data_IF_703846280848
#
_entry.id   IF_703846280848
#
_cell.length_a   1.000
_cell.length_b   1.000
_cell.length_c   1.000
_cell.angle_alpha   90.00
_cell.angle_beta   90.00
_cell.angle_gamma   90.00
#
_symmetry.space_group_name_H-M   'P 1'
#
loop_
_entity.id
_entity.type
_entity.pdbx_description
1 polymer ?
#
# COMPACT_ATOMS: atom_id res chain seq x y z
N UNK A 1 13.54 11.39 -11.60
CA UNK A 1 14.45 12.36 -11.90
C UNK A 1 15.14 11.89 -10.55
N UNK A 2 16.86 10.98 -10.69
CA UNK A 2 17.15 11.16 -9.58
C UNK A 2 18.65 12.27 -9.42
N UNK A 3 19.64 12.74 -8.48
CA UNK A 3 20.03 13.26 -7.93
C UNK A 3 21.70 13.06 -8.78
N UNK A 4 21.85 13.38 -10.01
CA UNK A 4 23.03 13.22 -10.34
C UNK A 4 24.41 13.68 -9.53
N UNK A 5 25.03 13.04 -9.12
CA UNK A 5 26.32 13.00 -7.90
C UNK A 5 27.26 12.49 -8.38
N UNK A 6 28.65 13.15 -7.72
CA UNK A 6 30.31 12.25 -8.44
C UNK A 6 30.64 11.55 -7.95
N UNK A 7 29.62 10.42 -6.97
CA UNK A 7 29.85 9.36 -6.54
C UNK A 7 29.73 7.93 -7.36
N UNK A 8 30.70 6.99 -7.01
CA UNK A 8 30.77 5.79 -8.26
C UNK A 8 28.81 5.44 -8.44
N UNK A 9 28.04 5.25 -7.70
CA UNK A 9 26.98 4.82 -7.79
C UNK A 9 25.87 6.27 -7.73
N UNK A 10 26.53 7.60 -8.33
CA UNK A 10 25.86 8.46 -8.42
C UNK A 10 25.04 9.33 -9.82
N UNK A 11 24.98 7.69 -10.94
CA UNK A 11 24.47 7.84 -12.12
C UNK A 11 23.10 6.63 -12.15
N UNK A 12 22.04 6.61 -13.12
CA UNK A 12 21.54 5.98 -13.24
C UNK A 12 21.76 4.44 -13.85
N UNK A 13 23.23 4.34 -14.65
CA UNK A 13 23.90 3.30 -15.05
C UNK A 13 23.98 2.29 -14.04
N UNK A 14 25.37 2.98 -13.23
CA UNK A 14 25.69 2.42 -11.83
C UNK A 14 24.55 1.86 -10.81
N UNK A 15 23.71 2.57 -10.47
CA UNK A 15 22.30 2.19 -9.85
C UNK A 15 21.84 0.82 -9.89
N UNK A 16 21.53 0.92 -11.41
CA UNK A 16 20.52 -0.17 -12.22
C UNK A 16 21.28 -1.34 -12.26
N UNK A 17 22.57 -1.05 -12.55
CA UNK A 17 23.63 -2.17 -12.69
C UNK A 17 23.51 -2.94 -11.27
N UNK A 18 23.69 -2.52 -10.23
CA UNK A 18 24.10 -3.36 -8.53
C UNK A 18 23.01 -3.94 -8.72
N UNK A 19 22.03 -4.35 -8.89
CA UNK A 19 21.53 -5.65 -8.54
C UNK A 19 21.45 -6.41 -9.82
N UNK A 20 22.21 -6.23 -11.02
CA UNK A 20 22.04 -7.37 -11.38
C UNK A 20 23.71 -7.94 -11.40
N UNK A 21 24.57 -7.19 -11.23
CA UNK A 21 25.60 -7.41 -10.51
C UNK A 21 25.16 -8.58 -9.12
N UNK A 22 24.38 -8.36 -8.34
CA UNK A 22 24.31 -9.38 -7.58
C UNK A 22 23.44 -10.35 -7.74
N UNK A 23 22.65 -10.72 -8.84
CA UNK A 23 21.93 -11.62 -9.18
C UNK A 23 22.83 -12.72 -10.64
N UNK A 24 24.10 -11.68 -10.93
CA UNK A 24 24.92 -12.51 -11.75
C UNK A 24 25.89 -13.14 -10.85
N UNK A 25 26.50 -12.52 -10.12
CA UNK A 25 27.38 -13.06 -8.90
C UNK A 25 26.89 -14.38 -7.66
N UNK A 26 25.71 -14.09 -7.37
CA UNK A 26 24.77 -14.73 -6.86
C UNK A 26 25.05 -16.35 -7.69
N UNK A 27 24.50 -16.47 -8.76
CA UNK A 27 23.80 -17.39 -9.79
C UNK A 27 24.97 -17.97 -10.37
N UNK A 28 26.34 -17.49 -10.98
CA UNK A 28 27.49 -17.81 -12.01
C UNK A 28 28.46 -17.29 -11.13
N UNK A 29 29.89 -18.01 -11.79
CA UNK A 29 31.34 -17.73 -10.95
C UNK A 29 31.33 -16.46 -11.79
N UNK A 30 32.72 -15.92 -11.12
CA UNK A 30 33.40 -14.33 -11.62
C UNK A 30 33.29 -14.64 -12.91
N UNK A 31 33.91 -15.49 -13.77
CA UNK A 31 34.40 -15.27 -15.14
C UNK A 31 33.15 -15.48 -15.97
N UNK A 32 32.14 -16.75 -15.65
CA UNK A 32 31.11 -16.32 -16.61
C UNK A 32 29.88 -15.09 -16.41
N UNK A 33 30.11 -14.58 -14.87
CA UNK A 33 29.36 -14.00 -14.43
C UNK A 33 29.67 -12.24 -15.34
N UNK A 34 31.31 -12.54 -15.03
CA UNK A 34 31.65 -11.17 -15.99
C UNK A 34 31.09 -11.08 -17.50
N UNK A 35 31.84 -12.32 -18.32
CA UNK A 35 31.36 -12.75 -19.49
C UNK A 35 29.73 -11.83 -19.94
N UNK A 36 29.01 -12.25 -19.19
CA UNK A 36 27.50 -12.13 -19.07
C UNK A 36 27.30 -10.14 -19.24
N UNK A 37 27.86 -10.11 -17.93
CA UNK A 37 27.44 -8.71 -17.96
C UNK A 37 28.48 -7.82 -18.72
N UNK A 38 29.63 -7.80 -19.58
CA UNK A 38 30.09 -7.57 -20.57
C UNK A 38 29.20 -7.30 -21.43
N UNK A 39 28.57 -8.38 -22.29
CA UNK A 39 28.08 -8.64 -23.10
C UNK A 39 26.34 -7.58 -22.74
N UNK A 40 25.96 -8.09 -21.83
CA UNK A 40 24.48 -7.08 -21.52
C UNK A 40 24.92 -5.80 -21.51
N UNK A 41 25.61 -4.91 -20.86
CA UNK A 41 26.06 -3.68 -21.16
C UNK A 41 26.04 -3.72 -22.66
N UNK A 42 27.26 -4.38 -23.25
CA UNK A 42 27.34 -3.59 -24.87
C UNK A 42 26.52 -3.83 -25.61
N UNK A 43 25.66 -4.64 -25.01
CA UNK A 43 24.37 -5.10 -26.17
C UNK A 43 23.26 -4.18 -26.37
N UNK A 44 22.79 -3.45 -24.78
CA UNK A 44 22.22 -2.71 -24.18
C UNK A 44 21.94 -1.45 -23.49
N UNK A 45 23.29 -1.11 -23.02
CA UNK A 45 23.45 0.13 -22.67
C UNK A 45 24.48 0.90 -23.28
N UNK A 46 25.85 0.62 -23.59
CA UNK A 46 27.12 1.63 -23.99
C UNK A 46 28.18 0.76 -24.15
N UNK A 47 28.97 0.85 -24.81
CA UNK A 47 30.84 0.57 -25.21
C UNK A 47 31.84 1.28 -24.35
N UNK A 48 33.13 1.01 -24.84
CA UNK A 48 33.93 1.68 -24.87
C UNK A 48 33.79 3.59 -25.32
N UNK A 49 32.92 3.47 -26.27
CA UNK A 49 32.93 4.93 -26.89
C UNK A 49 32.32 5.87 -26.16
N UNK A 50 31.25 5.52 -25.39
CA UNK A 50 30.82 6.41 -24.56
C UNK A 50 31.62 5.90 -22.92
N UNK A 51 32.77 6.77 -22.99
CA UNK A 51 33.65 6.84 -21.61
C UNK A 51 32.57 7.32 -20.29
N UNK A 52 31.45 7.70 -20.50
CA UNK A 52 30.43 8.19 -19.30
C UNK A 52 29.97 7.21 -18.97
N UNK A 53 29.03 5.88 -19.95
CA UNK A 53 28.41 5.14 -19.32
C UNK A 53 29.44 4.17 -18.95
N UNK A 54 30.58 3.81 -19.59
CA UNK A 54 31.21 2.80 -19.65
C UNK A 54 32.25 2.84 -18.39
N UNK A 55 32.79 4.23 -18.22
CA UNK A 55 33.20 4.38 -16.61
C UNK A 55 32.40 3.72 -15.71
N UNK A 56 30.86 3.98 -15.74
CA UNK A 56 30.38 4.36 -14.56
C UNK A 56 30.29 2.45 -14.58
N UNK A 57 29.97 1.94 -15.44
CA UNK A 57 29.78 0.38 -15.24
C UNK A 57 30.98 0.02 -15.03
N UNK A 58 32.26 -0.22 -15.32
CA UNK A 58 33.32 -0.97 -15.11
C UNK A 58 33.65 -0.27 -13.57
N UNK A 59 33.83 1.28 -13.39
CA UNK A 59 34.24 1.18 -11.73
C UNK A 59 33.34 0.87 -10.81
N UNK A 60 31.70 0.95 -10.82
CA UNK A 60 31.10 0.25 -10.15
C UNK A 60 30.88 -1.04 -9.93
N UNK A 61 31.38 -2.00 -10.93
CA UNK A 61 31.48 -3.27 -10.91
C UNK A 61 32.80 -3.55 -9.99
N UNK A 62 33.66 -2.93 -10.37
CA UNK A 62 35.23 -3.56 -9.90
C UNK A 62 35.32 -2.90 -8.21
N UNK A 63 34.49 -1.85 -7.93
CA UNK A 63 33.97 -1.35 -6.46
C UNK A 63 33.23 -3.00 -5.62
N UNK A 64 32.12 -3.22 -6.64
CA UNK A 64 31.24 -4.47 -6.14
C UNK A 64 32.04 -5.38 -5.56
N UNK A 65 32.53 -6.31 -6.29
CA UNK A 65 33.65 -7.16 -6.49
C UNK A 65 34.41 -7.13 -5.35
N UNK A 66 35.28 -6.06 -5.24
CA UNK A 66 35.97 -6.01 -4.15
C UNK A 66 35.78 -5.96 -3.22
N UNK A 67 34.23 -5.09 -2.54
CA UNK A 67 33.66 -5.40 -1.09
C UNK A 67 32.51 -6.60 -1.49
N UNK A 68 32.58 -7.27 -1.94
CA UNK A 68 32.63 -8.67 -1.89
C UNK A 68 33.15 -9.87 -1.95
N UNK A 69 34.92 -9.14 -1.84
CA UNK A 69 35.45 -10.46 -1.86
C UNK A 69 36.11 -11.23 -3.13
N UNK A 70 35.67 -11.09 -4.26
CA UNK A 70 35.38 -11.86 -5.45
C UNK A 70 36.29 -11.08 -6.85
N UNK A 71 36.66 -9.61 -6.22
CA UNK A 71 37.44 -8.84 -7.62
C UNK A 71 38.72 -10.02 -8.35
N UNK A 72 38.38 -10.03 -9.20
CA UNK A 72 39.58 -10.67 -10.06
C UNK A 72 41.12 -10.07 -10.43
N UNK A 73 42.04 -10.26 -10.95
CA UNK A 73 42.89 -9.59 -11.47
C UNK A 73 42.87 -8.78 -12.60
N UNK A 74 42.04 -9.26 -13.21
CA UNK A 74 41.59 -8.63 -14.64
C UNK A 74 41.03 -7.50 -14.50
N UNK A 75 39.72 -7.55 -13.77
CA UNK A 75 38.93 -6.34 -13.56
C UNK A 75 39.82 -5.34 -12.59
N UNK A 76 40.58 -5.79 -11.59
CA UNK A 76 41.27 -5.09 -10.86
C UNK A 76 42.61 -3.92 -11.74
N UNK A 77 43.07 -4.88 -12.75
CA UNK A 77 44.10 -3.98 -13.27
C UNK A 77 43.46 -3.35 -14.56
N UNK A 78 43.09 -3.65 -15.06
CA UNK A 78 41.53 -2.50 -16.29
C UNK A 78 41.01 -1.43 -15.45
N UNK A 79 40.14 -1.98 -14.29
CA UNK A 79 40.20 -0.47 -13.51
C UNK A 79 41.20 0.44 -12.74
N UNK A 80 42.09 -0.03 -12.50
CA UNK A 80 43.35 0.83 -12.44
C UNK A 80 43.82 1.60 -13.55
N UNK A 81 44.28 0.99 -14.72
CA UNK A 81 44.35 1.73 -15.98
C UNK A 81 43.66 2.66 -16.30
N UNK A 82 42.40 2.15 -16.47
CA UNK A 82 41.31 3.47 -16.62
C UNK A 82 41.12 5.21 -16.06
N UNK A 83 41.43 4.25 -14.26
CA UNK A 83 41.90 5.47 -13.37
C UNK A 83 42.76 6.55 -13.57
N UNK A 84 44.21 5.62 -13.97
CA UNK A 84 45.19 6.18 -14.72
C UNK A 84 45.35 6.65 -15.37
N UNK A 85 44.49 6.55 -16.82
CA UNK A 85 44.34 7.53 -17.64
C UNK A 85 43.35 8.35 -17.86
N UNK A 86 42.88 8.77 -16.40
CA UNK A 86 41.70 9.71 -16.59
C UNK A 86 40.32 9.23 -17.16
N UNK A 87 39.96 8.09 -17.81
CA UNK A 87 38.84 8.04 -18.47
C UNK A 87 37.59 8.22 -17.88
N UNK A 88 36.63 8.79 -18.56
CA UNK A 88 35.65 8.81 -18.36
C UNK A 88 35.67 10.40 -17.16
N UNK A 89 36.41 11.25 -17.11
CA UNK A 89 36.58 12.41 -16.03
C UNK A 89 35.70 13.59 -17.65
N UNK A 90 35.88 13.39 -18.83
CA UNK A 90 35.66 14.50 -19.82
C UNK A 90 34.68 15.21 -19.55
N UNK A 91 33.35 14.29 -19.14
CA UNK A 91 31.99 15.20 -19.03
C UNK A 91 31.99 16.22 -17.67
N UNK A 92 32.90 15.18 -16.64
CA UNK A 92 32.81 15.97 -15.44
C UNK A 92 33.97 17.57 -15.80
N UNK A 93 34.60 17.74 -16.47
CA UNK A 93 35.49 18.57 -17.23
C UNK A 93 34.13 19.97 -17.69
N UNK A 94 33.42 19.03 -18.39
CA UNK A 94 32.61 20.12 -18.60
C UNK A 94 31.59 20.53 -17.85
N UNK A 95 30.96 19.75 -16.84
CA UNK A 95 30.04 19.62 -15.91
C UNK A 95 30.61 21.12 -14.89
N UNK A 96 32.07 21.29 -14.67
CA UNK A 96 32.96 22.43 -13.96
C UNK A 96 33.68 22.11 -12.79
N UNK A 97 34.67 22.95 -12.49
CA UNK A 97 35.89 22.47 -11.91
C UNK A 97 35.55 21.79 -10.49
N UNK A 98 34.32 22.10 -10.00
CA UNK A 98 34.37 21.97 -8.84
C UNK A 98 33.45 20.06 -9.09
N UNK A 99 32.86 19.68 -9.68
CA UNK A 99 32.61 18.37 -10.14
C UNK A 99 33.69 17.09 -10.02
N UNK A 100 34.15 17.97 -11.18
CA UNK A 100 35.79 17.21 -11.70
C UNK A 100 36.35 16.99 -10.58
N UNK A 101 36.88 17.69 -10.09
CA UNK A 101 37.44 17.83 -8.28
C UNK A 101 36.97 16.52 -7.58
N UNK A 102 35.80 16.38 -7.05
CA UNK A 102 35.21 15.61 -6.26
C UNK A 102 35.36 14.15 -6.75
N UNK A 103 34.82 14.32 -8.41
CA UNK A 103 35.14 12.74 -9.19
C UNK A 103 36.68 12.15 -9.09
N UNK A 104 37.60 13.31 -9.57
CA UNK A 104 39.13 12.59 -9.14
C UNK A 104 39.31 12.07 -7.61
N UNK A 105 38.60 12.36 -6.72
CA UNK A 105 38.59 12.24 -5.07
C UNK A 105 38.18 11.13 -4.89
N UNK A 106 36.90 10.97 -5.43
CA UNK A 106 36.42 9.36 -5.82
C UNK A 106 37.27 8.14 -6.52
N UNK A 107 37.56 8.71 -7.42
CA UNK A 107 38.67 7.81 -8.42
C UNK A 107 40.19 7.14 -7.58
N UNK A 108 40.17 8.28 -6.96
CA UNK A 108 41.47 8.36 -6.40
C UNK A 108 41.65 7.37 -4.90
N UNK A 109 40.68 7.24 -4.22
CA UNK A 109 39.79 6.35 -3.42
C UNK A 109 39.48 5.09 -3.85
N UNK A 110 39.02 4.79 -4.86
CA UNK A 110 38.94 3.53 -5.44
C UNK A 110 39.45 2.55 -5.81
N UNK A 111 40.83 3.63 -6.68
CA UNK A 111 42.25 3.11 -7.07
C UNK A 111 42.83 2.46 -5.47
N UNK A 112 43.27 3.07 -4.59
CA UNK A 112 43.98 2.57 -3.53
C UNK A 112 42.72 1.64 -2.88
N UNK A 113 41.73 1.45 -2.91
CA UNK A 113 40.87 0.31 -1.94
C UNK A 113 41.39 -0.73 -3.30
N UNK A 114 41.65 -0.71 -4.33
CA UNK A 114 41.38 -1.87 -5.72
C UNK A 114 42.98 -2.19 -5.65
N UNK A 115 44.15 -1.90 -5.23
CA UNK A 115 45.21 -2.20 -4.95
C UNK A 115 45.48 -2.25 -3.20
N UNK A 116 44.77 -2.49 -2.25
CA UNK A 116 44.32 -3.05 -0.78
C UNK A 116 44.36 -4.33 -1.20
N UNK A 117 44.62 -4.74 0.13
CA UNK A 117 44.18 -6.65 0.18
C UNK A 117 42.97 -6.62 -0.06
N UNK A 118 42.34 -7.41 -0.57
CA UNK A 118 41.07 -7.75 -0.67
C UNK A 118 40.42 -8.10 0.47
N UNK A 119 39.40 -8.01 0.60
CA UNK A 119 38.44 -8.56 2.05
C UNK A 119 38.06 -9.61 1.60
N UNK A 120 37.98 -10.70 2.95
CA UNK A 120 37.83 -11.75 2.94
C UNK A 120 35.68 -11.98 2.41
N UNK A 121 35.50 -13.07 1.51
CA UNK A 121 34.21 -13.27 0.92
C UNK A 121 33.47 -13.57 1.45
N UNK A 122 32.04 -12.17 0.74
CA UNK A 122 30.85 -11.99 1.41
C UNK A 122 29.86 -12.96 0.89
N UNK A 123 29.08 -13.49 1.21
CA UNK A 123 27.70 -14.07 0.72
C UNK A 123 26.82 -12.29 -0.06
N UNK A 124 26.74 -13.37 -1.63
CA UNK A 124 25.99 -12.49 -2.17
C UNK A 124 24.52 -12.80 -2.17
N UNK A 125 23.46 -12.70 -2.26
CA UNK A 125 22.10 -12.89 -2.39
C UNK A 125 20.56 -11.66 -2.98
N UNK A 126 20.86 -11.55 -3.82
CA UNK A 126 19.40 -10.53 -4.36
C UNK A 126 18.51 -10.60 -3.40
N UNK A 127 18.19 -8.99 -2.71
CA UNK A 127 17.37 -8.88 -1.58
C UNK A 127 15.44 -8.82 -2.15
N UNK A 128 15.30 -10.11 -3.11
CA UNK A 128 13.79 -9.90 -4.01
C UNK A 128 13.33 -11.20 -3.34
N UNK A 129 12.27 -11.30 -3.73
CA UNK A 129 11.15 -12.18 -3.33
C UNK A 129 10.95 -13.33 -4.48
N UNK A 130 11.42 -14.40 -4.42
CA UNK A 130 11.84 -15.49 -5.49
C UNK A 130 11.11 -16.77 -4.86
N UNK A 131 10.33 -16.97 -4.01
CA UNK A 131 9.57 -18.26 -3.30
C UNK A 131 7.66 -18.29 -3.84
N UNK A 132 7.75 -19.55 -4.26
CA UNK A 132 6.24 -19.14 -4.66
C UNK A 132 5.49 -20.63 -4.52
N UNK A 133 4.60 -21.12 -2.91
CA UNK A 133 4.38 -21.86 -2.25
C UNK A 133 2.92 -22.29 -2.49
N UNK A 134 2.46 -21.64 -3.40
CA UNK A 134 1.09 -21.86 -3.77
C UNK A 134 0.93 -21.35 -5.54
N UNK A 135 0.04 -22.75 -5.79
CA UNK A 135 -0.34 -22.20 -7.76
C UNK A 135 -1.52 -21.17 -7.44
N UNK A 136 -1.83 -20.84 -8.69
CA UNK A 136 -2.62 -19.81 -8.96
C UNK A 136 -3.69 -20.83 -9.03
N UNK A 137 -4.84 -20.30 -8.63
CA UNK A 137 -5.96 -20.58 -8.31
C UNK A 137 -6.03 -21.51 -6.62
N UNK A 138 -5.24 -22.11 -6.28
CA UNK A 138 -5.16 -22.67 -4.61
C UNK A 138 -5.98 -21.73 -3.15
N UNK A 139 -6.76 -22.29 -2.97
CA UNK A 139 -7.48 -21.77 -1.38
C UNK A 139 -6.82 -22.18 -0.31
N UNK A 140 -6.17 -21.20 0.26
CA UNK A 140 -5.35 -21.43 1.55
C UNK A 140 -5.73 -20.98 2.62
N UNK A 141 -5.83 -21.83 3.67
CA UNK A 141 -6.76 -21.39 4.80
C UNK A 141 -5.09 -20.84 5.79
N UNK A 142 -5.25 -19.86 6.43
CA UNK A 142 -4.00 -18.76 7.00
C UNK A 142 -4.62 -18.66 8.75
N UNK A 143 -3.74 -18.93 9.41
CA UNK A 143 -3.83 -18.23 11.08
C UNK A 143 -4.11 -17.01 11.09
N UNK A 144 -4.88 -16.16 11.68
CA UNK A 144 -4.85 -15.39 12.28
C UNK A 144 -3.73 -15.29 13.59
N UNK A 145 -3.34 -14.10 14.12
CA UNK A 145 -2.15 -13.89 14.66
C UNK A 145 -2.19 -12.84 15.43
N UNK A 146 -3.24 -12.64 16.58
CA UNK A 146 -3.79 -11.48 16.96
C UNK A 146 -3.27 -11.16 18.48
N UNK A 147 -3.22 -12.20 19.08
CA UNK A 147 -2.65 -12.42 20.61
C UNK A 147 -1.80 -11.32 20.84
N UNK A 148 -1.68 -10.25 21.65
CA UNK A 148 -0.49 -9.29 21.75
C UNK A 148 0.07 -8.44 20.62
N UNK A 149 -0.70 -8.19 19.82
CA UNK A 149 -0.45 -7.64 18.33
C UNK A 149 -1.17 -6.27 18.42
N UNK A 150 -1.13 -4.93 17.95
CA UNK A 150 -2.01 -3.89 18.29
C UNK A 150 -2.89 -4.11 17.32
N UNK A 151 -4.34 -3.68 18.27
CA UNK A 151 -5.29 -3.24 17.19
C UNK A 151 -5.63 -2.00 16.12
N UNK A 152 -5.58 -2.18 15.05
CA UNK A 152 -5.31 -0.94 14.29
C UNK A 152 -7.32 -0.30 13.91
N UNK A 153 -7.06 0.51 14.78
CA UNK A 153 -8.62 1.20 14.94
C UNK A 153 -9.31 1.47 13.07
N UNK A 154 -8.12 1.98 12.41
CA UNK A 154 -8.26 2.37 11.23
C UNK A 154 -8.97 1.92 10.33
N UNK A 155 -9.85 0.70 10.58
CA UNK A 155 -10.17 -0.24 9.33
C UNK A 155 -11.43 -0.28 9.96
N UNK A 156 -12.64 -0.07 9.49
CA UNK A 156 -13.85 -0.42 8.82
C UNK A 156 -14.77 -1.58 9.47
N UNK A 157 -14.42 -2.12 10.27
CA UNK A 157 -15.26 -3.35 11.33
C UNK A 157 -15.37 -2.36 12.77
N UNK A 158 -16.45 -2.33 13.26
CA UNK A 158 -16.79 -1.82 14.60
C UNK A 158 -16.63 -3.66 15.21
N UNK A 159 -15.16 -3.75 15.60
CA UNK A 159 -14.89 -5.50 16.66
C UNK A 159 -14.30 -4.41 17.79
N UNK A 160 -14.46 -4.80 18.78
CA UNK A 160 -13.92 -4.73 19.98
C UNK A 160 -12.31 -5.35 20.29
N UNK A 161 -11.16 -4.39 20.80
CA UNK A 161 -9.89 -5.18 20.77
C UNK A 161 -9.99 -6.52 21.76
N UNK A 162 -11.30 -6.84 22.18
CA UNK A 162 -11.55 -8.11 22.86
C UNK A 162 -11.60 -9.08 21.65
N UNK A 163 -12.94 -8.66 20.99
CA UNK A 163 -13.43 -9.80 19.85
C UNK A 163 -12.04 -9.94 18.96
N UNK A 164 -11.24 -8.63 18.44
CA UNK A 164 -9.89 -8.98 17.89
C UNK A 164 -9.18 -10.27 18.43
N UNK A 165 -8.75 -9.97 19.86
CA UNK A 165 -7.90 -11.15 20.22
C UNK A 165 -8.57 -12.35 20.30
N UNK A 166 -9.82 -12.52 20.85
CA UNK A 166 -10.45 -13.96 20.50
C UNK A 166 -10.65 -14.61 19.09
N UNK A 167 -9.90 -13.80 17.87
CA UNK A 167 -9.53 -14.44 16.74
C UNK A 167 -8.17 -15.25 16.80
N UNK A 168 -7.67 -14.96 17.72
CA UNK A 168 -6.13 -15.90 17.68
C UNK A 168 -6.39 -17.01 17.61
N UNK A 169 -5.77 -17.58 16.43
CA UNK A 169 -5.09 -19.03 16.73
C UNK A 169 -6.68 -19.51 15.30
N UNK A 170 -7.40 -18.88 14.47
CA UNK A 170 -8.71 -18.99 14.05
C UNK A 170 -8.00 -18.58 12.39
N UNK A 171 -8.57 -19.16 11.59
CA UNK A 171 -8.56 -19.16 10.61
C UNK A 171 -9.29 -18.36 9.69
N UNK A 172 -8.65 -17.86 8.33
CA UNK A 172 -8.99 -16.82 7.39
C UNK A 172 -9.14 -17.68 6.21
N UNK A 173 -10.08 -17.77 4.88
CA UNK A 173 -9.70 -18.40 3.78
C UNK A 173 -9.54 -17.42 2.68
N UNK A 174 -8.25 -17.54 1.36
CA UNK A 174 -7.88 -16.37 0.74
C UNK A 174 -7.42 -17.49 -0.56
N UNK A 175 -7.66 -17.16 -1.90
CA UNK A 175 -7.93 -17.87 -3.12
C UNK A 175 -6.09 -17.22 -3.29
N UNK A 176 -5.05 -17.93 -3.99
CA UNK A 176 -3.94 -17.59 -4.74
C UNK A 176 -4.30 -16.91 -6.65
N UNK A 177 -4.61 -15.97 -6.71
CA UNK A 177 -4.90 -15.07 -7.71
C UNK A 177 -4.11 -15.69 -9.14
N UNK A 178 -3.07 -14.48 -8.91
CA UNK A 178 -1.56 -14.54 -9.81
C UNK A 178 -0.66 -14.24 -8.69
N UNK A 179 0.41 -14.41 -9.53
CA UNK A 179 2.07 -13.88 -9.11
C UNK A 179 2.52 -12.79 -10.16
N UNK A 180 3.13 -11.80 -9.75
CA UNK A 180 3.38 -10.76 -10.88
C UNK A 180 5.20 -10.80 -10.70
N UNK A 181 5.82 -10.48 -11.61
CA UNK A 181 7.56 -9.69 -11.23
C UNK A 181 7.19 -8.03 -11.45
N UNK A 182 7.25 -6.97 -9.87
CA UNK A 182 7.70 -5.69 -10.23
C UNK A 182 9.04 -5.63 -10.75
N UNK A 183 9.77 -6.81 -10.93
CA UNK A 183 11.57 -6.69 -11.59
C UNK A 183 12.01 -7.96 -11.36
N UNK A 184 12.34 -8.01 -12.61
CA UNK A 184 13.36 -9.17 -13.29
C UNK A 184 14.72 -8.60 -13.37
N UNK A 185 15.68 -9.51 -12.99
CA UNK A 185 17.12 -8.98 -13.88
C UNK A 185 17.26 -9.52 -15.40
N UNK A 186 17.50 -8.33 -16.17
CA UNK A 186 17.78 -8.46 -17.17
C UNK A 186 18.93 -9.50 -18.03
N UNK A 187 20.04 -9.64 -16.94
CA UNK A 187 21.28 -10.50 -17.22
C UNK A 187 20.70 -12.18 -16.62
N UNK A 188 20.12 -12.19 -15.57
CA UNK A 188 19.73 -13.03 -14.99
C UNK A 188 18.28 -13.89 -15.20
N UNK A 189 17.49 -13.92 -16.12
CA UNK A 189 16.36 -13.71 -16.14
C UNK A 189 15.32 -14.87 -15.70
N UNK A 190 15.78 -15.68 -14.54
CA UNK A 190 15.44 -16.37 -13.49
C UNK A 190 15.34 -15.96 -12.49
N UNK A 191 16.24 -14.97 -12.48
CA UNK A 191 15.38 -13.76 -10.84
C UNK A 191 14.96 -12.18 -11.17
N UNK A 192 13.54 -12.46 -10.28
CA UNK A 192 12.53 -11.64 -10.59
C UNK A 192 12.37 -11.50 -8.85
N UNK A 193 11.85 -10.27 -8.54
CA UNK A 193 10.83 -9.62 -7.56
C UNK A 193 9.40 -9.82 -7.19
N UNK A 194 9.38 -11.68 -7.03
CA UNK A 194 7.66 -11.05 -7.66
C UNK A 194 6.53 -11.42 -5.89
N UNK A 195 5.66 -10.80 -6.46
CA UNK A 195 4.30 -10.06 -5.28
C UNK A 195 2.66 -11.01 -5.95
N UNK A 196 2.69 -10.96 -4.85
CA UNK A 196 1.05 -12.49 -4.86
C UNK A 196 -0.05 -11.32 -5.24
N UNK A 197 -1.12 -11.75 -5.43
CA UNK A 197 -2.27 -11.24 -5.41
C UNK A 197 -2.96 -12.19 -4.94
N UNK A 198 -4.30 -12.00 -3.98
CA UNK A 198 -5.07 -13.02 -3.00
C UNK A 198 -6.29 -12.22 -3.72
N UNK A 199 -7.11 -12.85 -3.46
CA UNK A 199 -8.86 -12.50 -2.94
C UNK A 199 -9.17 -13.46 -1.86
N UNK A 200 -9.24 -12.97 -0.75
CA UNK A 200 -9.75 -12.93 0.79
C UNK A 200 -11.44 -13.50 0.99
N UNK A 201 -11.75 -14.27 1.10
CA UNK A 201 -13.23 -14.31 1.78
C UNK A 201 -13.75 -14.01 2.94
N UNK A 202 -14.74 -14.37 2.65
CA UNK A 202 -15.90 -13.39 4.37
C UNK A 202 -16.00 -14.83 5.07
N UNK A 203 -15.87 -15.00 6.22
CA UNK A 203 -15.57 -16.20 7.40
C UNK A 203 -14.29 -16.38 7.95
N UNK A 204 -14.59 -16.22 9.32
CA UNK A 204 -13.37 -16.56 10.40
C UNK A 204 -13.98 -18.41 10.89
N UNK A 205 -12.76 -19.55 11.02
CA UNK A 205 -12.91 -20.69 11.01
C UNK A 205 -12.18 -20.64 12.23
N UNK A 206 -12.46 -21.32 12.91
CA UNK A 206 -12.15 -22.54 14.38
C UNK A 206 -10.85 -22.98 13.94
N UNK A 207 -11.01 -23.91 12.90
CA UNK A 207 -10.22 -25.16 11.99
C UNK A 207 -10.49 -24.70 10.68
N UNK A 208 -9.15 -25.27 9.62
CA UNK A 208 -9.68 -25.29 8.57
C UNK A 208 -10.36 -26.60 8.00
N UNK A 209 -11.43 -25.75 7.04
CA UNK A 209 -12.47 -26.72 6.24
C UNK A 209 -11.54 -27.78 5.79
N UNK A 210 -11.89 -29.13 5.83
CA UNK A 210 -11.45 -30.23 4.43
C UNK A 210 -11.19 -29.90 3.82
N UNK A 211 -12.35 -29.23 2.95
CA UNK A 211 -12.53 -28.82 1.24
C UNK A 211 -13.52 -27.95 1.71
N UNK A 212 -13.74 -26.83 0.43
CA UNK A 212 -14.28 -25.65 0.34
C UNK A 212 -15.45 -25.96 -1.20
N UNK A 213 -16.23 -25.60 -1.02
CA UNK A 213 -17.10 -24.92 -2.57
C UNK A 213 -16.97 -23.58 -2.42
N UNK A 214 -16.03 -22.95 -3.81
CA UNK A 214 -15.42 -21.59 -3.70
C UNK A 214 -17.14 -21.17 -4.23
N UNK A 215 -17.89 -21.75 -4.69
CA UNK A 215 -19.65 -20.96 -5.33
C UNK A 215 -20.16 -20.33 -3.99
N UNK A 216 -20.16 -20.90 -2.76
CA UNK A 216 -20.47 -21.16 -1.32
C UNK A 216 -19.77 -19.65 -0.97
N UNK A 217 -18.39 -19.29 -1.36
CA UNK A 217 -17.87 -18.51 -0.45
C UNK A 217 -18.10 -17.15 -0.83
N UNK A 218 -18.47 -16.21 0.08
CA UNK A 218 -18.53 -14.72 -0.31
C UNK A 218 -17.38 -13.66 -0.34
N UNK A 219 -17.58 -13.01 -0.80
CA UNK A 219 -16.27 -12.04 -0.99
C UNK A 219 -16.04 -11.31 0.20
N UNK A 220 -14.93 -11.16 1.20
CA UNK A 220 -14.54 -10.34 1.88
C UNK A 220 -14.42 -8.91 0.83
N UNK A 221 -14.51 -7.56 2.08
CA UNK A 221 -14.53 -6.82 0.78
C UNK A 221 -13.36 -5.60 1.08
N UNK A 222 -11.87 -5.01 0.65
CA UNK A 222 -11.68 -4.00 1.51
C UNK A 222 -12.32 -3.18 0.94
N UNK A 223 -12.31 -1.78 2.09
CA UNK A 223 -12.88 -0.50 1.55
C UNK A 223 -11.95 0.71 1.67
N UNK A 224 -11.24 1.40 0.84
CA UNK A 224 -10.45 2.32 0.76
C UNK A 224 -10.79 3.90 0.14
N UNK A 225 -11.21 4.91 0.30
CA UNK A 225 -11.69 6.10 0.00
C UNK A 225 -12.32 5.56 -1.23
N UNK A 226 -13.55 4.88 -1.19
CA UNK A 226 -14.75 4.57 -2.76
C UNK A 226 -14.33 3.77 -3.28
N UNK A 227 -12.93 3.16 -3.11
CA UNK A 227 -12.46 1.66 -3.69
C UNK A 227 -12.72 0.51 -2.90
N UNK A 228 -13.50 -0.59 -3.77
CA UNK A 228 -13.80 -1.68 -3.13
C UNK A 228 -13.44 -2.60 -3.85
N UNK A 229 -12.60 -4.25 -2.95
CA UNK A 229 -12.06 -4.83 -4.13
C UNK A 229 -12.01 -6.05 -2.68
N UNK A 230 -12.27 -7.44 -3.08
CA UNK A 230 -11.95 -8.76 -2.71
C UNK A 230 -9.92 -9.14 -2.46
N UNK A 231 -9.27 -7.72 -3.57
CA UNK A 231 -8.21 -8.43 -4.14
C UNK A 231 -7.01 -7.59 -2.93
N UNK A 232 -6.20 -8.03 -2.85
CA UNK A 232 -4.81 -7.60 -2.07
C UNK A 232 -3.73 -8.19 -2.58
N UNK A 233 -2.27 -7.06 -2.42
CA UNK A 233 -0.83 -7.59 -2.92
C UNK A 233 -0.59 -7.71 -1.96
N UNK A 234 0.83 -9.22 -1.56
CA UNK A 234 1.57 -8.82 -0.68
C UNK A 234 2.88 -9.59 -1.09
N UNK A 235 3.62 -9.64 -0.38
CA UNK A 235 5.30 -10.01 -0.62
C UNK A 235 5.08 -11.62 -1.04
N UNK A 236 5.95 -12.12 -2.08
CA UNK A 236 5.91 -13.45 -2.12
C UNK A 236 6.66 -13.80 -1.35
N UNK A 237 7.33 -13.31 -0.68
CA UNK A 237 8.15 -14.43 0.49
C UNK A 237 7.27 -14.90 1.73
N UNK A 238 7.19 -15.79 0.96
CA UNK A 238 6.08 -16.43 2.06
C UNK A 238 6.33 -17.42 3.36
N UNK A 239 7.39 -16.80 3.78
CA UNK A 239 7.36 -16.70 5.17
C UNK A 239 6.53 -17.22 6.49
N UNK A 240 5.81 -15.88 5.92
CA UNK A 240 4.90 -15.47 6.72
C UNK A 240 3.53 -16.30 6.96
N UNK A 241 3.53 -16.52 5.56
CA UNK A 241 2.34 -17.62 5.85
C UNK A 241 3.15 -19.14 5.98
N UNK A 242 4.27 -19.50 5.60
CA UNK A 242 4.64 -20.49 6.97
C UNK A 242 4.89 -20.53 8.42
N UNK A 243 5.21 -19.17 9.27
CA UNK A 243 4.52 -18.96 10.74
C UNK A 243 3.29 -18.96 11.17
N UNK A 244 1.87 -18.89 10.01
CA UNK A 244 0.74 -18.96 10.01
C UNK A 244 0.21 -20.08 9.93
N UNK A 245 0.89 -21.52 9.96
CA UNK A 245 -0.22 -23.01 9.49
C UNK A 245 -0.87 -22.94 8.69
N UNK A 246 -0.44 -22.16 7.34
CA UNK A 246 -1.31 -22.46 6.44
C UNK A 246 -1.77 -23.68 6.21
N UNK A 247 -2.68 -23.88 5.21
CA UNK A 247 -3.33 -25.24 4.47
C UNK A 247 -3.76 -25.27 3.55
N UNK A 248 -3.49 -25.38 2.16
CA UNK A 248 -4.16 -25.58 0.80
C UNK A 248 -5.93 -26.30 1.25
N UNK A 249 -6.62 -26.18 0.42
CA UNK A 249 -7.93 -26.25 1.33
C UNK A 249 -8.71 -26.59 0.05
N UNK A 250 -8.32 -26.11 -1.00
CA UNK A 250 -9.08 -26.79 -2.55
C UNK A 250 -8.22 -26.06 -3.77
N UNK A 251 -8.03 -26.25 -5.00
CA UNK A 251 -7.84 -25.16 -5.92
C UNK A 251 -8.94 -25.07 -7.22
N UNK A 252 -9.12 -24.50 -7.44
CA UNK A 252 -10.07 -23.61 -8.54
C UNK A 252 -9.18 -22.73 -9.44
N UNK A 253 -8.83 -23.27 -10.82
CA UNK A 253 -7.86 -22.22 -11.51
C UNK A 253 -9.13 -22.03 -12.53
N UNK A 254 -9.62 -20.76 -12.13
CA UNK A 254 -11.22 -20.26 -12.19
C UNK A 254 -10.78 -18.45 -12.49
N UNK A 255 -11.47 -18.06 -13.34
CA UNK A 255 -11.66 -16.96 -13.93
C UNK A 255 -11.94 -15.99 -12.47
N UNK A 256 -10.50 -15.40 -12.09
CA UNK A 256 -11.07 -14.18 -10.71
C UNK A 256 -11.56 -13.07 -11.68
N UNK A 257 -12.65 -12.41 -11.35
CA UNK A 257 -12.78 -10.62 -11.85
C UNK A 257 -11.95 -10.42 -12.04
N UNK A 258 -11.51 -9.68 -13.44
CA UNK A 258 -10.72 -9.03 -13.99
C UNK A 258 -9.72 -8.46 -12.90
N UNK A 259 -8.92 -8.99 -12.66
CA UNK A 259 -7.83 -8.26 -11.13
C UNK A 259 -7.18 -6.68 -12.60
N UNK A 260 -7.76 -5.63 -12.70
CA UNK A 260 -7.16 -4.87 -13.46
C UNK A 260 -5.55 -4.89 -12.88
N UNK A 261 -5.15 -3.97 -13.57
CA UNK A 261 -3.35 -4.21 -13.63
C UNK A 261 -2.81 -4.04 -12.38
N UNK A 262 -3.53 -3.16 -11.77
CA UNK A 262 -3.13 -2.70 -10.06
C UNK A 262 -4.39 -3.41 -8.97
N UNK A 263 -4.20 -4.13 -8.13
CA UNK A 263 -4.68 -3.55 -7.04
C UNK A 263 -3.78 -3.17 -6.08
N UNK A 264 -4.03 -1.77 -5.81
CA UNK A 264 -3.20 -0.38 -4.90
C UNK A 264 -3.55 -0.79 -3.48
N UNK A 265 -3.94 -2.46 -3.28
CA UNK A 265 -4.00 -2.18 -1.65
C UNK A 265 -3.02 -3.29 -1.48
N UNK A 266 -1.86 -2.98 -0.78
CA UNK A 266 -1.10 -4.13 -0.16
C UNK A 266 -0.99 -4.32 1.23
N UNK A 267 -0.93 -5.42 2.06
CA UNK A 267 -1.11 -5.96 3.15
C UNK A 267 0.59 -6.58 3.44
N UNK A 268 1.26 -6.10 3.93
CA UNK A 268 2.39 -6.69 4.39
C UNK A 268 2.44 -7.24 5.82
N UNK A 269 2.56 -8.77 5.37
CA UNK A 269 2.09 -9.64 7.20
C UNK A 269 3.59 -8.85 7.94
N UNK A 270 4.78 -8.47 7.62
CA UNK A 270 5.57 -8.24 8.45
C UNK A 270 5.75 -7.16 9.62
N UNK A 271 4.26 -6.12 8.85
CA UNK A 271 4.43 -5.03 9.70
C UNK A 271 3.20 -5.20 10.81
N UNK A 272 3.58 -4.87 12.10
CA UNK A 272 2.77 -4.76 12.78
C UNK A 272 3.06 -3.53 14.21
N UNK A 273 2.46 -2.66 13.78
CA UNK A 273 2.65 -1.67 14.84
C UNK A 273 0.96 -0.72 15.07
N UNK A 274 0.80 0.25 15.70
CA UNK A 274 -0.42 1.01 16.45
C UNK A 274 -1.33 1.67 14.90
N UNK A 275 -0.71 1.50 13.97
CA UNK A 275 -1.59 2.06 12.59
C UNK A 275 -1.69 1.03 11.51
N UNK A 276 -0.43 0.26 11.50
CA UNK A 276 -0.68 -0.73 10.34
C UNK A 276 -0.73 -2.51 10.73
N UNK A 277 -1.51 -3.54 10.74
CA UNK A 277 -1.52 -4.21 11.31
C UNK A 277 -2.27 -5.59 10.06
N UNK A 278 -1.60 -6.90 9.77
CA UNK A 278 -2.42 -7.45 8.91
C UNK A 278 -3.70 -7.94 9.12
N UNK A 279 -3.46 -8.75 10.24
CA UNK A 279 -4.87 -9.54 10.62
C UNK A 279 -5.83 -8.18 11.46
N UNK A 280 -5.83 -7.29 11.64
CA UNK A 280 -7.01 -6.25 11.77
C UNK A 280 -7.44 -5.78 9.83
N UNK A 281 -6.59 -5.88 9.47
CA UNK A 281 -7.22 -5.02 8.01
C UNK A 281 -8.16 -6.83 7.30
N UNK A 282 -7.73 -7.64 7.29
CA UNK A 282 -8.16 -8.57 6.90
C UNK A 282 -9.90 -9.12 7.73
N UNK A 283 -10.14 -8.95 8.99
CA UNK A 283 -10.45 -9.45 10.09
C UNK A 283 -11.48 -7.84 9.58
N UNK A 284 -11.21 -6.51 9.38
CA UNK A 284 -11.87 -5.46 8.81
C UNK A 284 -12.57 -5.18 7.57
N UNK A 285 -12.42 -6.45 6.38
CA UNK A 285 -12.55 -6.78 5.01
C UNK A 285 -13.80 -7.58 5.76
N UNK A 286 -14.37 -8.12 6.43
CA UNK A 286 -15.23 -9.29 6.65
C UNK A 286 -16.53 -9.14 7.54
N UNK A 287 -17.26 -9.74 7.15
CA UNK A 287 -18.61 -9.60 7.86
C UNK A 287 -19.49 -8.15 7.57
N UNK A 288 -19.53 -7.46 6.43
CA UNK A 288 -20.35 -6.28 6.04
C UNK A 288 -21.80 -6.80 5.57
N UNK A 289 -22.04 -6.47 6.62
CA UNK A 289 -23.84 -5.97 6.43
C UNK A 289 -24.21 -4.82 6.57
N UNK A 290 -24.71 -3.98 5.61
CA UNK A 290 -25.70 -3.03 5.36
C UNK A 290 -27.00 -3.34 6.42
N UNK A 291 -26.59 -2.69 7.30
CA UNK A 291 -28.08 -2.04 8.54
C UNK A 291 -28.37 -1.06 8.50
N UNK A 292 -29.50 -0.44 8.31
CA UNK A 292 -30.49 0.52 8.65
C UNK A 292 -31.48 0.67 9.94
N UNK A 293 -31.35 1.53 10.74
CA UNK A 293 -32.44 1.53 11.75
C UNK A 293 -32.10 2.44 12.81
N UNK A 294 -33.02 3.00 13.34
CA UNK A 294 -33.44 3.75 14.54
C UNK A 294 -32.48 3.76 15.52
N UNK A 295 -31.63 5.14 15.91
CA UNK A 295 -30.67 5.33 17.17
C UNK A 295 -31.66 5.69 18.38
N UNK A 296 -31.07 4.55 19.22
CA UNK A 296 -31.47 4.64 20.42
C UNK A 296 -30.49 4.68 22.23
N UNK A 297 -29.33 5.08 21.48
CA UNK A 297 -27.89 5.55 22.12
C UNK A 297 -27.53 6.55 22.59
N UNK A 298 -26.17 6.73 23.66
CA UNK A 298 -25.28 8.27 23.93
C UNK A 298 -25.60 9.05 23.01
N UNK A 299 -24.95 10.48 23.45
CA UNK A 299 -25.28 11.21 22.14
C UNK A 299 -23.75 11.40 21.27
N UNK A 300 -22.80 10.71 22.57
CA UNK A 300 -20.99 11.02 22.18
C UNK A 300 -20.41 10.25 20.91
N UNK A 301 -21.25 8.89 20.39
CA UNK A 301 -20.88 8.34 19.29
C UNK A 301 -21.17 9.11 17.95
N UNK A 302 -22.03 9.85 18.36
CA UNK A 302 -22.78 10.36 17.15
C UNK A 302 -21.81 11.61 16.54
N UNK A 303 -21.32 12.49 17.93
CA UNK A 303 -20.61 13.40 18.03
C UNK A 303 -19.06 12.73 17.38
N UNK A 304 -18.91 12.09 18.02
CA UNK A 304 -17.47 11.30 17.09
C UNK A 304 -17.32 11.16 15.94
N UNK A 305 -18.58 10.29 15.26
CA UNK A 305 -18.97 10.21 13.87
C UNK A 305 -18.88 11.59 13.21
N UNK A 306 -19.56 12.52 13.78
CA UNK A 306 -20.05 14.12 12.66
C UNK A 306 -18.46 14.71 12.60
N UNK A 307 -17.98 14.59 13.95
CA UNK A 307 -16.61 15.18 13.85
C UNK A 307 -15.87 14.33 13.08
N UNK A 308 -15.36 13.23 12.96
CA UNK A 308 -14.75 12.28 11.83
C UNK A 308 -14.98 12.49 10.22
N UNK A 309 -16.32 12.41 9.64
CA UNK A 309 -16.77 12.63 9.01
C UNK A 309 -16.55 14.28 8.31
N UNK A 310 -15.94 14.92 9.30
CA UNK A 310 -16.05 16.26 8.52
C UNK A 310 -14.55 16.41 8.88
N UNK A 311 -13.66 15.89 9.61
CA UNK A 311 -12.29 15.68 9.49
C UNK A 311 -11.52 14.98 7.92
N UNK A 312 -12.17 14.42 7.84
CA UNK A 312 -12.32 13.87 5.86
C UNK A 312 -11.67 15.32 5.20
N UNK A 313 -11.35 16.34 5.43
CA UNK A 313 -11.26 17.22 4.68
C UNK A 313 -10.02 17.70 4.55
N UNK A 314 -9.33 17.59 3.14
CA UNK A 314 -8.04 17.83 3.03
C UNK A 314 -7.32 19.14 3.27
N UNK A 315 -5.87 19.73 3.70
CA UNK A 315 -5.36 20.94 4.10
C UNK A 315 -5.75 21.96 3.19
N UNK A 316 -6.59 23.03 3.49
CA UNK A 316 -7.06 24.00 2.80
C UNK A 316 -5.43 24.90 3.15
N UNK A 317 -4.56 24.78 1.58
CA UNK A 317 -3.11 26.04 1.57
C UNK A 317 -3.87 27.31 1.71
N UNK A 318 -4.64 27.42 1.24
CA UNK A 318 -5.18 29.26 1.54
C UNK A 318 -5.07 29.69 2.82
N UNK A 319 -5.26 29.02 3.83
CA UNK A 319 -4.72 29.52 4.87
C UNK A 319 -3.46 29.02 5.85
N UNK A 320 -3.01 30.01 7.15
CA UNK A 320 -1.85 29.27 7.84
C UNK A 320 -2.11 28.39 8.36
N UNK A 321 -1.21 27.42 9.25
CA UNK A 321 -1.34 26.49 9.57
C UNK A 321 -2.37 27.07 10.82
N UNK A 322 -2.11 28.29 11.59
CA UNK A 322 -2.83 28.46 13.11
C UNK A 322 -4.26 28.87 12.46
N UNK A 323 -4.34 29.89 11.01
CA UNK A 323 -5.97 29.94 11.08
C UNK A 323 -6.51 28.46 10.26
N UNK A 324 -6.20 27.05 9.69
CA UNK A 324 -6.61 26.36 9.58
C UNK A 324 -7.15 25.53 10.48
N UNK A 325 -6.42 25.64 12.16
CA UNK A 325 -6.51 24.99 13.25
C UNK A 325 -7.69 25.42 13.84
N UNK A 326 -7.79 27.03 13.38
CA UNK A 326 -8.65 28.01 14.54
C UNK A 326 -10.06 27.75 13.77
N UNK A 327 -10.35 27.89 12.64
CA UNK A 327 -11.66 27.18 11.19
C UNK A 327 -11.92 26.12 11.83
N UNK A 328 -10.71 24.86 11.72
CA UNK A 328 -11.50 23.43 12.50
C UNK A 328 -11.88 23.74 13.81
N UNK A 329 -11.52 24.25 14.64
CA UNK A 329 -11.86 24.48 16.07
C UNK A 329 -13.53 25.04 15.85
N UNK A 330 -13.87 25.82 15.25
CA UNK A 330 -14.93 26.25 14.95
C UNK A 330 -15.94 25.46 14.01
N UNK A 331 -15.83 25.01 13.27
CA UNK A 331 -16.25 24.02 12.47
C UNK A 331 -17.08 22.92 13.79
N UNK A 332 -15.90 22.44 14.06
CA UNK A 332 -16.39 21.44 15.26
C UNK A 332 -17.33 21.70 16.43
N UNK A 333 -17.00 22.97 17.08
CA UNK A 333 -17.90 23.89 18.23
C UNK A 333 -19.44 24.08 17.44
N UNK A 334 -19.73 24.34 16.23
CA UNK A 334 -21.01 24.22 15.39
C UNK A 334 -21.41 23.41 15.11
N UNK A 335 -20.84 22.33 14.90
CA UNK A 335 -20.74 21.07 14.97
C UNK A 335 -21.88 20.13 15.76
N UNK A 336 -21.19 20.29 17.04
CA UNK A 336 -21.29 19.62 18.59
C UNK A 336 -22.52 20.90 19.19
N UNK A 337 -22.68 22.01 18.82
CA UNK A 337 -23.80 22.90 19.65
C UNK A 337 -25.09 22.41 18.51
N UNK A 338 -24.97 21.97 17.25
CA UNK A 338 -26.44 21.47 16.69
C UNK A 338 -26.75 20.13 16.99
N UNK A 339 -25.63 19.25 16.97
CA UNK A 339 -25.71 17.80 17.84
C UNK A 339 -26.34 17.53 19.05
N UNK A 340 -26.02 18.33 20.15
CA UNK A 340 -26.72 18.66 21.04
C UNK A 340 -28.32 19.31 21.31
N UNK A 341 -28.16 20.18 20.59
CA UNK A 341 -29.26 20.50 19.90
C UNK A 341 -30.49 19.66 19.52
N UNK A 342 -30.44 19.43 18.31
CA UNK A 342 -31.08 17.76 18.14
C UNK A 342 -31.33 16.80 18.79
N UNK A 343 -30.50 16.54 19.65
CA UNK A 343 -30.17 15.40 20.88
C UNK A 343 -31.60 15.90 21.93
N UNK A 344 -31.46 16.86 22.75
CA UNK A 344 -32.45 17.46 23.18
C UNK A 344 -33.66 18.24 23.27
N UNK A 345 -33.80 18.10 21.60
CA UNK A 345 -35.16 18.59 21.40
C UNK A 345 -35.95 17.26 21.19
N UNK A 346 -35.28 16.14 21.13
CA UNK A 346 -35.97 15.33 21.10
C UNK A 346 -36.50 14.44 19.49
N UNK A 347 -34.73 14.74 18.59
CA UNK A 347 -35.19 14.46 16.84
C UNK A 347 -34.93 13.00 16.58
N UNK A 348 -35.34 12.46 16.00
CA UNK A 348 -34.90 10.72 15.70
C UNK A 348 -34.06 10.87 14.66
N UNK A 349 -33.09 9.87 15.72
CA UNK A 349 -31.54 9.56 14.66
C UNK A 349 -31.90 8.11 13.84
N UNK A 350 -31.12 8.43 13.13
CA UNK A 350 -31.12 7.19 12.10
C UNK A 350 -29.66 6.79 11.55
N UNK A 351 -29.20 5.67 11.58
CA UNK A 351 -27.93 5.46 11.85
C UNK A 351 -27.94 4.51 10.58
N UNK A 352 -26.92 4.78 9.48
CA UNK A 352 -26.41 3.38 9.17
C UNK A 352 -24.91 2.24 9.20
N UNK A 353 -25.13 0.97 9.83
CA UNK A 353 -24.00 0.24 10.19
C UNK A 353 -24.08 -0.39 9.22
N UNK A 354 -22.81 -0.63 8.67
CA UNK A 354 -21.91 -1.42 8.07
C UNK A 354 -21.11 -2.50 9.09
N UNK A 355 -20.06 -3.19 8.88
CA UNK A 355 -18.97 -3.82 10.32
C UNK A 355 -18.85 -2.74 10.93
N UNK A 356 -18.98 -1.22 10.43
CA UNK A 356 -18.95 -0.01 11.58
C UNK A 356 -20.42 1.14 11.80
N UNK A 357 -20.63 1.52 12.25
CA UNK A 357 -20.96 2.81 12.45
C UNK A 357 -20.41 3.60 11.34
N UNK A 358 -21.00 3.66 10.13
CA UNK A 358 -20.66 4.55 8.75
C UNK A 358 -21.68 5.92 8.69
N UNK A 359 -22.80 5.92 9.85
CA UNK A 359 -22.90 7.78 9.59
C UNK A 359 -24.37 7.52 10.18
N UNK A 360 -24.72 8.90 10.15
CA UNK A 360 -26.78 8.99 10.79
C UNK A 360 -27.20 10.09 9.98
N UNK A 361 -28.36 10.32 10.23
CA UNK A 361 -29.15 11.20 9.95
C UNK A 361 -29.88 11.98 11.19
N UNK A 362 -30.45 12.44 11.56
CA UNK A 362 -31.74 13.34 12.60
C UNK A 362 -32.27 14.33 11.62
N UNK A 363 -33.79 13.31 12.38
CA UNK A 363 -35.22 13.56 11.67
C UNK A 363 -36.15 14.61 13.10
N UNK A 364 -36.25 15.80 12.92
CA UNK A 364 -37.17 16.61 13.41
C UNK A 364 -38.28 17.04 12.64
N UNK A 365 -39.40 16.28 13.22
CA UNK A 365 -40.72 17.22 12.26
C UNK A 365 -40.74 17.01 10.52
N UNK A 366 -40.68 15.82 10.31
CA UNK A 366 -39.96 15.35 8.91
C UNK A 366 -38.97 16.20 8.41
N UNK A 367 -38.06 17.54 9.09
CA UNK A 367 -36.76 18.04 8.23
C UNK A 367 -35.74 17.23 9.14
N UNK A 368 -35.01 16.86 8.18
CA UNK A 368 -33.02 16.56 8.31
C UNK A 368 -32.66 17.59 8.49
N UNK A 369 -32.21 17.56 10.12
CA UNK A 369 -31.51 18.65 10.73
C UNK A 369 -29.63 18.19 10.49
N UNK A 370 -29.50 16.68 10.70
CA UNK A 370 -28.06 16.69 10.24
C UNK A 370 -28.03 15.43 9.24
N UNK A 371 -26.55 15.39 8.34
CA UNK A 371 -26.80 13.73 7.88
C UNK A 371 -25.51 14.24 7.81
N UNK A 372 -24.73 13.10 8.17
CA UNK A 372 -22.59 12.77 8.51
C UNK A 372 -22.82 11.38 7.83
N UNK A 373 -22.05 11.39 6.78
CA UNK A 373 -21.10 9.91 6.46
C UNK A 373 -19.95 10.01 6.69
N UNK A 374 -19.12 8.90 7.12
CA UNK A 374 -17.69 8.91 7.08
C UNK A 374 -16.75 8.61 5.44
N UNK A 375 -16.01 9.81 5.43
CA UNK A 375 -15.23 10.03 3.89
C UNK A 375 -15.28 8.57 3.02
N UNK A 376 -14.61 7.64 3.91
CA UNK A 376 -14.48 6.35 3.07
C UNK A 376 -15.80 5.71 2.60
N UNK A 377 -17.14 6.08 2.94
CA UNK A 377 -17.95 5.52 2.84
C UNK A 377 -19.28 6.20 1.79
N UNK A 378 -18.72 7.98 1.67
CA UNK A 378 -19.45 9.15 0.91
C UNK A 378 -19.89 8.22 -0.03
N UNK A 379 -18.81 7.83 -1.02
CA UNK A 379 -18.65 7.55 -2.82
C UNK A 379 -19.57 5.93 -2.90
N UNK A 380 -19.53 5.85 -1.61
CA UNK A 380 -20.51 4.11 -1.21
C UNK A 380 -22.39 4.46 -1.35
N UNK A 381 -22.74 5.69 -1.34
CA UNK A 381 -24.13 5.83 -1.88
C UNK A 381 -24.96 6.04 -0.39
N UNK A 382 -23.98 5.44 0.74
CA UNK A 382 -25.05 5.16 1.71
C UNK A 382 -25.77 6.22 2.61
N UNK A 383 -25.11 7.60 2.16
CA UNK A 383 -25.95 8.83 2.54
C UNK A 383 -27.53 8.65 1.95
N UNK A 384 -27.56 8.46 0.56
CA UNK A 384 -28.09 8.26 -0.33
C UNK A 384 -29.82 7.43 -0.13
N UNK A 385 -28.94 5.86 0.65
CA UNK A 385 -29.31 4.99 1.36
C UNK A 385 -29.69 4.85 2.50
N UNK A 386 -28.95 5.74 3.14
CA UNK A 386 -29.52 5.64 4.56
C UNK A 386 -31.15 7.09 4.31
N UNK A 387 -30.97 7.98 3.56
CA UNK A 387 -32.60 9.30 3.14
C UNK A 387 -33.77 8.23 2.78
N UNK A 388 -32.80 7.15 2.01
CA UNK A 388 -34.73 6.55 1.38
C UNK A 388 -34.75 5.71 2.49
N UNK A 389 -34.35 5.18 3.31
CA UNK A 389 -34.52 4.13 4.31
C UNK A 389 -35.52 5.23 5.61
N UNK A 390 -34.82 6.30 5.41
CA UNK A 390 -36.11 7.36 6.42
C UNK A 390 -37.10 7.94 6.08
N UNK A 391 -36.84 7.75 4.74
CA UNK A 391 -38.58 8.22 3.97
C UNK A 391 -39.33 6.53 3.83
N UNK A 392 -38.58 5.12 4.24
CA UNK A 392 -39.81 4.68 4.40
C UNK A 392 -40.35 3.99 5.62
N UNK A 393 -39.48 4.72 6.47
CA UNK A 393 -39.67 4.72 7.75
C UNK A 393 -40.48 5.57 8.68
N UNK A 394 -40.14 6.95 8.14
CA UNK A 394 -40.79 8.22 8.92
C UNK A 394 -42.10 8.62 7.38
N UNK A 395 -42.11 8.53 6.27
CA UNK A 395 -42.69 9.06 5.68
C UNK A 395 -42.01 10.49 4.99
N UNK A 396 -42.64 11.41 4.38
CA UNK A 396 -41.91 12.05 3.53
C UNK A 396 -40.88 13.29 4.54
N UNK A 397 -39.94 13.60 3.43
CA UNK A 397 -38.89 14.31 4.74
C UNK A 397 -38.30 15.46 3.61
N UNK A 398 -38.21 16.40 4.33
CA UNK A 398 -37.60 17.81 3.71
C UNK A 398 -35.63 17.69 4.05
N UNK A 399 -34.79 18.63 3.35
CA UNK A 399 -33.65 18.61 3.60
C UNK A 399 -33.48 19.98 3.75
N UNK A 400 -32.59 20.61 4.73
CA UNK A 400 -31.98 21.87 4.39
C UNK A 400 -30.39 21.63 3.72
N UNK A 401 -30.64 22.23 3.07
CA UNK A 401 -29.27 22.58 2.20
C UNK A 401 -28.17 23.64 2.35
N UNK A 402 -27.48 23.89 3.24
CA UNK A 402 -26.55 25.26 3.29
C UNK A 402 -25.70 25.24 2.06
N UNK A 403 -25.30 26.42 2.22
CA UNK A 403 -24.99 26.90 1.09
C UNK A 403 -23.23 26.22 0.76
N UNK A 404 -22.85 25.16 0.58
CA UNK A 404 -21.78 24.52 0.85
C UNK A 404 -21.47 24.43 -0.74
N UNK A 405 -19.88 24.15 -0.82
CA UNK A 405 -19.05 23.77 -1.97
C UNK A 405 -19.80 22.87 -2.40
N UNK A 406 -20.26 21.68 -2.09
CA UNK A 406 -20.93 20.42 -3.19
C UNK A 406 -22.17 20.58 -3.00
N UNK A 407 -23.67 21.64 -3.09
CA UNK A 407 -24.75 22.10 -3.10
C UNK A 407 -25.51 21.65 -4.22
N UNK A 408 -24.55 21.40 -5.47
CA UNK A 408 -25.51 20.86 -6.81
C UNK A 408 -25.58 19.27 -6.54
N UNK A 409 -24.36 18.49 -6.14
CA UNK A 409 -24.62 17.14 -5.86
C UNK A 409 -25.37 16.96 -4.77
N UNK A 410 -25.95 17.75 -3.50
CA UNK A 410 -27.06 17.63 -2.39
C UNK A 410 -28.06 18.06 -3.78
N UNK A 411 -28.29 18.64 -4.18
CA UNK A 411 -29.87 18.71 -5.29
C UNK A 411 -30.14 17.90 -5.92
N UNK A 412 -28.66 17.19 -6.68
CA UNK A 412 -29.15 16.08 -7.51
C UNK A 412 -30.02 14.83 -6.83
N UNK A 413 -29.15 14.61 -5.18
CA UNK A 413 -29.52 13.51 -4.58
C UNK A 413 -30.93 13.53 -4.29
N UNK A 414 -31.47 14.70 -3.50
CA UNK A 414 -32.62 15.28 -3.19
C UNK A 414 -33.67 14.95 -4.14
N UNK A 415 -33.54 15.56 -5.77
CA UNK A 415 -34.52 15.14 -6.78
C UNK A 415 -34.62 13.85 -7.37
N UNK A 416 -33.30 12.87 -7.18
CA UNK A 416 -33.40 11.51 -7.40
C UNK A 416 -34.24 10.82 -6.30
N UNK A 417 -34.18 11.27 -5.09
CA UNK A 417 -34.95 10.94 -4.05
C UNK A 417 -36.14 11.18 -3.62
N UNK A 418 -37.29 11.95 -4.65
CA UNK A 418 -38.06 12.77 -4.25
C UNK A 418 -38.16 13.58 -3.41
N UNK A 419 -36.90 14.45 -2.72
CA UNK A 419 -37.21 14.72 -1.16
C UNK A 419 -37.06 16.41 -1.13
N UNK A 420 -38.00 16.76 -0.37
CA UNK A 420 -38.03 18.22 -0.48
C UNK A 420 -36.97 19.14 -0.09
N UNK A 421 -36.79 20.48 -0.93
CA UNK A 421 -35.55 21.07 0.09
C UNK A 421 -35.84 22.38 0.36
N UNK A 422 -35.33 22.90 1.51
CA UNK A 422 -35.19 24.53 2.11
C UNK A 422 -33.87 24.97 1.43
N UNK A 423 -33.62 26.03 0.46
CA UNK A 423 -32.20 26.21 0.31
C UNK A 423 -31.96 27.26 1.57
N UNK A 424 -31.09 27.18 2.50
CA UNK A 424 -30.29 28.43 3.07
C UNK A 424 -28.80 29.24 2.32
#
# INVERSE_FOLDING_TARGET
>A
MGTWSAGLYGNDVAQDLRIEYTCVFWRYDAEEGLERLDRYVRENICDESDEEEWSSYFYSLADFMWKKGILTDDVRCRAVKMIDSGFGLDVWRESGKSGLKQREKVLAKLREQLLSPQPARKRIKPDVNIEQIFNDGDIIAVQLQTAGKPFTRSNIRTMSAGEFRDCDGKYVLMQKVKCYASWQSAVVPETGDYWAVFRLFDGVYDEPPESVDISQLKNAEFCRYGWRSPLFCCESKMYYFKKRKFRVVGSFPGTVPQAGKNTDHFLFFGVDNQNSNPDSELLAAMGHEIRFGKYSGELQPLLDMALQANMARSRNYKFTEQEHREMLRREECEITERLERSYSTGAEFYTVVSSKFCGFASVESGLIKNLYIDGDFQLLGLGTALLRHIQEVSGKITMVIPAVRKREILEHICKKLSVDVIME
#
